data_IF_937593591740
#
_entry.id   IF_937593591740
#
_cell.length_a   1.000
_cell.length_b   1.000
_cell.length_c   1.000
_cell.angle_alpha   90.00
_cell.angle_beta   90.00
_cell.angle_gamma   90.00
#
_symmetry.space_group_name_H-M   'P 1'
#
loop_
_entity.id
_entity.type
_entity.pdbx_description
1 polymer ?
#
# COMPACT_ATOMS: atom_id res chain seq x y z
N UNK A 1 -16.41 -19.31 -14.02
CA UNK A 1 -15.16 -18.67 -13.79
C UNK A 1 -14.90 -18.83 -12.31
N UNK A 2 -14.13 -19.82 -11.82
CA UNK A 2 -13.93 -19.62 -10.40
C UNK A 2 -12.95 -17.93 -10.15
N UNK A 3 -12.38 -18.07 -8.78
CA UNK A 3 -11.52 -16.72 -8.50
C UNK A 3 -10.27 -16.90 -8.62
N UNK A 4 -10.02 -18.84 -8.70
CA UNK A 4 -8.69 -18.94 -8.64
C UNK A 4 -8.54 -18.95 -10.36
N UNK A 5 -9.03 -19.03 -11.33
CA UNK A 5 -9.07 -18.80 -13.13
C UNK A 5 -8.97 -17.87 -13.60
N UNK A 6 -9.54 -16.47 -12.25
CA UNK A 6 -9.03 -14.73 -12.81
C UNK A 6 -8.00 -14.37 -12.68
N UNK A 7 -7.70 -13.26 -13.25
CA UNK A 7 -6.52 -12.13 -12.71
C UNK A 7 -6.70 -11.82 -11.62
N UNK A 8 -7.33 -11.96 -10.42
CA UNK A 8 -7.37 -11.79 -9.24
C UNK A 8 -6.16 -12.12 -8.66
N UNK A 9 -5.66 -13.12 -8.72
CA UNK A 9 -4.28 -13.94 -7.74
C UNK A 9 -3.28 -13.26 -8.25
N UNK A 10 -3.50 -12.98 -9.61
CA UNK A 10 -2.02 -12.08 -9.82
C UNK A 10 -2.37 -10.87 -9.31
N UNK A 11 -3.21 -10.19 -9.29
CA UNK A 11 -3.44 -8.46 -9.33
C UNK A 11 -2.99 -8.59 -7.58
N UNK A 12 -3.22 -9.27 -6.49
CA UNK A 12 -2.60 -9.61 -5.03
C UNK A 12 -1.65 -10.08 -5.11
N UNK A 13 -0.62 -10.57 -5.66
CA UNK A 13 0.97 -10.83 -5.53
C UNK A 13 1.18 -9.67 -5.87
N UNK A 14 0.79 -8.66 -6.95
CA UNK A 14 1.42 -7.71 -7.39
C UNK A 14 1.05 -6.51 -6.27
N UNK A 15 0.13 -6.52 -5.06
CA UNK A 15 0.00 -5.53 -4.17
C UNK A 15 0.55 -5.75 -3.36
N UNK A 16 1.13 -7.70 -2.78
CA UNK A 16 1.91 -7.62 -1.64
C UNK A 16 3.46 -7.40 -2.15
N UNK A 17 3.67 -7.46 -3.44
CA UNK A 17 5.20 -7.32 -4.31
C UNK A 17 5.22 -5.57 -3.94
N UNK A 18 3.96 -4.40 -3.99
CA UNK A 18 4.37 -2.98 -3.87
C UNK A 18 4.93 -2.78 -2.32
N UNK A 19 4.51 -3.43 -1.47
CA UNK A 19 4.76 -4.01 0.07
C UNK A 19 6.28 -4.00 0.05
N UNK A 20 6.98 -4.77 -0.70
CA UNK A 20 8.44 -4.79 -0.59
C UNK A 20 9.35 -3.59 -1.51
N UNK A 21 8.62 -3.69 -2.58
CA UNK A 21 9.49 -2.59 -3.23
C UNK A 21 9.25 -1.35 -2.57
N UNK A 22 8.49 -0.77 -2.40
CA UNK A 22 8.04 0.66 -1.86
C UNK A 22 8.21 0.58 -0.08
N UNK A 23 9.38 0.77 0.36
CA UNK A 23 9.69 0.98 1.68
C UNK A 23 8.74 2.03 2.20
N UNK A 24 8.80 3.13 1.69
CA UNK A 24 7.50 3.82 2.05
C UNK A 24 5.63 3.54 2.58
N UNK A 25 5.49 3.37 3.69
CA UNK A 25 4.01 2.98 3.82
C UNK A 25 3.30 3.75 3.27
N UNK A 26 3.44 5.07 3.30
CA UNK A 26 2.42 5.89 3.16
C UNK A 26 2.11 5.78 1.73
N UNK A 27 3.36 5.78 0.70
CA UNK A 27 3.29 5.50 -1.10
C UNK A 27 2.16 4.54 -1.24
N UNK A 28 2.81 3.19 -0.75
CA UNK A 28 2.09 1.85 -0.67
C UNK A 28 0.54 2.24 -0.52
N UNK A 29 0.15 2.82 0.47
CA UNK A 29 -1.50 3.11 1.13
C UNK A 29 -1.80 4.07 -0.21
N UNK A 30 -1.72 5.23 -1.22
CA UNK A 30 -1.74 6.23 -2.06
C UNK A 30 -1.77 4.85 -3.11
N UNK A 31 -0.92 3.90 -3.66
CA UNK A 31 -0.87 2.98 -4.59
C UNK A 31 -2.21 2.52 -4.49
N UNK A 32 -2.76 1.48 -3.15
CA UNK A 32 -3.26 1.11 -3.07
C UNK A 32 -4.89 1.78 -3.21
N UNK A 33 -5.04 2.92 -3.24
CA UNK A 33 -6.09 3.82 -3.18
C UNK A 33 -6.07 4.29 -4.63
N UNK A 34 -5.30 4.39 -5.60
CA UNK A 34 -5.38 4.14 -7.27
C UNK A 34 -6.09 3.02 -7.42
N UNK A 35 -5.77 1.86 -6.95
CA UNK A 35 -5.86 0.53 -7.24
C UNK A 35 -7.60 0.74 -7.66
N UNK A 36 -8.04 1.06 -5.96
CA UNK A 36 -9.12 1.13 -5.87
C UNK A 36 -9.83 1.90 -6.27
N UNK A 37 -9.40 2.80 -6.97
CA UNK A 37 -9.92 3.90 -7.60
C UNK A 37 -10.39 2.99 -9.04
N UNK A 38 -9.08 2.80 -9.86
CA UNK A 38 -9.35 2.12 -11.00
C UNK A 38 -9.96 1.11 -10.91
N UNK A 39 -10.01 -0.17 -9.64
CA UNK A 39 -11.26 -1.52 -9.56
C UNK A 39 -12.43 -0.78 -9.86
N UNK A 40 -13.02 0.12 -9.08
CA UNK A 40 -14.56 1.10 -9.31
C UNK A 40 -14.44 1.18 -10.73
N UNK A 41 -13.79 1.82 -11.64
CA UNK A 41 -14.20 1.62 -12.77
C UNK A 41 -13.99 0.88 -14.02
N UNK A 42 -13.29 -0.62 -13.72
CA UNK A 42 -13.57 -1.79 -14.19
C UNK A 42 -13.50 -2.78 -13.29
N UNK A 43 -14.67 -3.16 -12.53
CA UNK A 43 -14.08 -4.16 -11.33
C UNK A 43 -14.36 -5.46 -12.06
N UNK A 44 -14.43 -5.88 -13.27
CA UNK A 44 -14.92 -7.24 -14.09
C UNK A 44 -13.24 -7.48 -14.42
N UNK A 45 -11.78 -6.54 -14.66
CA UNK A 45 -10.95 -7.13 -15.33
C UNK A 45 -10.05 -6.35 -14.51
N UNK A 46 -9.70 -6.96 -13.23
CA UNK A 46 -8.55 -7.40 -12.36
C UNK A 46 -6.94 -7.51 -13.61
N UNK A 47 -7.24 -7.82 -14.71
CA UNK A 47 -5.73 -7.82 -15.31
C UNK A 47 -5.30 -6.20 -15.67
N UNK A 48 -6.60 -5.76 -16.24
CA UNK A 48 -6.21 -4.32 -16.83
C UNK A 48 -5.51 -3.57 -15.82
N UNK A 49 -6.30 -3.88 -14.58
CA UNK A 49 -5.88 -3.09 -13.27
C UNK A 49 -4.14 -3.28 -12.67
N UNK A 50 -3.89 -4.63 -13.07
CA UNK A 50 -2.17 -5.33 -12.77
C UNK A 50 -1.57 -4.58 -14.32
N UNK A 51 -1.85 -4.24 -15.54
CA UNK A 51 -1.17 -3.68 -16.48
C UNK A 51 -0.58 -2.49 -16.00
N UNK A 52 -1.39 -1.38 -15.34
CA UNK A 52 -1.85 -0.06 -15.08
C UNK A 52 -0.51 0.20 -13.72
N UNK A 53 -0.27 -0.93 -13.18
CA UNK A 53 0.57 -1.07 -11.57
C UNK A 53 1.94 -0.43 -11.93
N UNK A 54 2.11 -0.19 -13.37
CA UNK A 54 4.10 -0.06 -13.52
C UNK A 54 3.64 1.28 -13.59
N UNK A 55 2.93 1.91 -14.71
CA UNK A 55 3.03 3.19 -14.69
C UNK A 55 1.99 4.23 -13.73
N UNK A 56 1.44 3.52 -12.78
CA UNK A 56 1.10 4.43 -11.41
C UNK A 56 1.96 4.97 -10.77
N UNK A 57 3.38 5.20 -10.78
CA UNK A 57 4.93 5.54 -10.31
C UNK A 57 5.53 5.80 -10.77
N UNK A 58 5.66 7.18 -11.13
CA UNK A 58 6.58 7.40 -12.24
C UNK A 58 7.66 8.63 -11.69
N UNK A 59 9.13 8.53 -11.87
CA UNK A 59 10.22 9.56 -11.51
C UNK A 59 9.33 10.99 -11.67
N UNK A 60 10.00 12.27 -11.54
CA UNK A 60 9.80 13.24 -12.45
C UNK A 60 10.92 14.01 -12.14
N UNK A 61 11.10 15.41 -12.89
CA UNK A 61 12.00 16.10 -12.52
C UNK A 61 10.89 17.59 -11.61
N UNK A 62 11.58 18.32 -11.05
CA UNK A 62 10.78 19.38 -10.43
C UNK A 62 9.99 20.32 -11.13
N UNK A 63 10.51 20.73 -12.77
CA UNK A 63 10.15 20.98 -13.93
C UNK A 63 8.68 20.29 -14.16
N UNK A 64 8.67 19.14 -14.62
CA UNK A 64 7.52 18.22 -14.53
C UNK A 64 6.17 18.45 -13.92
N UNK A 65 6.40 18.72 -13.12
CA UNK A 65 5.44 18.36 -11.76
C UNK A 65 4.11 19.82 -11.56
N UNK A 66 3.22 19.14 -11.62
CA UNK A 66 1.97 20.04 -11.59
C UNK A 66 1.57 20.31 -10.16
N UNK A 67 0.75 21.79 -9.81
CA UNK A 67 0.08 21.95 -9.11
C UNK A 67 -1.45 21.34 -8.99
N UNK A 68 -1.49 20.49 -7.27
CA UNK A 68 -1.97 19.48 -7.22
C UNK A 68 -1.62 18.41 -7.54
N UNK A 69 -0.85 18.26 -8.06
CA UNK A 69 -0.33 16.47 -7.98
C UNK A 69 0.52 16.25 -6.79
N UNK A 70 0.42 14.93 -6.11
CA UNK A 70 0.61 13.90 -4.75
C UNK A 70 1.64 13.50 -5.57
N UNK A 71 2.96 13.31 -4.16
CA UNK A 71 4.51 13.52 -4.74
C UNK A 71 4.98 12.77 -3.46
N UNK A 72 5.95 11.89 -3.81
CA UNK A 72 6.57 11.68 -2.66
C UNK A 72 7.86 12.12 -3.00
N UNK A 73 8.46 12.73 -2.12
CA UNK A 73 9.96 13.53 -2.51
C UNK A 73 10.72 12.82 -1.11
N UNK A 74 12.04 12.38 -1.70
CA UNK A 74 13.28 11.61 -0.85
C UNK A 74 14.32 13.13 -0.59
N UNK A 75 14.86 12.72 0.59
CA UNK A 75 15.38 13.80 1.21
C UNK A 75 16.22 13.11 1.91
N UNK A 76 17.63 12.43 1.80
CA UNK A 76 18.66 12.10 2.89
C UNK A 76 17.95 10.60 3.13
N UNK A 77 17.66 11.08 4.74
CA UNK A 77 17.13 9.88 5.69
C UNK A 77 15.35 10.10 5.69
N UNK A 78 14.94 11.06 5.16
CA UNK A 78 13.47 11.69 5.00
C UNK A 78 12.75 11.45 4.37
N UNK A 79 11.92 10.50 3.87
CA UNK A 79 10.78 10.85 2.81
C UNK A 79 9.51 11.65 3.32
N UNK A 80 9.16 12.27 2.64
CA UNK A 80 8.09 13.40 2.45
C UNK A 80 7.07 13.41 1.18
N UNK A 81 5.77 13.01 1.90
CA UNK A 81 4.58 12.75 0.65
C UNK A 81 3.81 14.13 1.19
N UNK A 82 2.99 14.75 0.08
CA UNK A 82 2.24 15.33 -0.13
C UNK A 82 1.77 16.28 -1.59
N UNK A 83 0.97 16.92 -1.46
CA UNK A 83 0.68 17.86 -2.70
C UNK A 83 1.49 18.61 -2.72
N UNK A 84 1.19 19.22 -4.48
CA UNK A 84 2.47 20.43 -5.23
C UNK A 84 0.91 21.57 -4.84
N UNK A 85 1.76 22.26 -3.55
CA UNK A 85 1.02 23.69 -3.31
C UNK A 85 1.91 24.86 -5.05
N UNK A 86 3.09 24.70 -4.72
CA UNK A 86 3.54 25.75 -5.47
C UNK A 86 5.03 25.73 -5.81
N UNK A 87 5.82 25.85 -6.32
CA UNK A 87 7.31 25.04 -7.17
C UNK A 87 8.05 26.88 -7.94
N UNK A 88 9.23 26.89 -6.98
CA UNK A 88 10.21 27.40 -7.39
C UNK A 88 11.17 26.93 -8.09
N UNK A 89 12.52 27.87 -8.63
CA UNK A 89 13.20 27.55 -9.28
C UNK A 89 14.48 26.32 -8.52
N UNK A 90 14.19 26.05 -7.20
CA UNK A 90 15.40 25.09 -6.47
C UNK A 90 14.28 24.62 -5.38
N UNK A 91 12.92 24.56 -5.26
CA UNK A 91 12.49 24.52 -4.27
C UNK A 91 10.68 23.88 -4.40
N UNK A 92 10.37 23.19 -3.89
CA UNK A 92 9.20 22.71 -3.95
C UNK A 92 7.86 23.38 -2.41
N UNK A 93 7.05 23.51 -2.85
CA UNK A 93 5.90 23.68 -1.64
C UNK A 93 4.92 22.95 -1.45
N UNK A 94 4.81 22.01 -0.17
CA UNK A 94 3.55 21.18 -0.15
C UNK A 94 2.78 21.13 1.04
N UNK A 95 1.59 20.41 0.59
CA UNK A 95 0.49 20.82 1.49
C UNK A 95 0.26 19.45 1.86
N UNK A 96 -0.43 20.32 3.29
CA UNK A 96 -0.21 18.42 4.01
C UNK A 96 1.14 17.38 4.02
N UNK A 97 1.64 18.08 4.24
CA UNK A 97 3.34 16.98 4.22
C UNK A 97 2.87 16.05 5.57
N UNK A 98 3.23 14.53 5.00
CA UNK A 98 3.52 13.64 5.37
C UNK A 98 4.84 12.72 5.79
N UNK A 99 5.33 13.00 6.82
CA UNK A 99 7.01 12.86 7.21
C UNK A 99 6.87 11.42 7.79
N UNK A 100 7.48 10.89 6.53
CA UNK A 100 8.15 9.60 7.59
C UNK A 100 9.52 9.24 7.62
N UNK A 101 9.96 8.94 8.99
CA UNK A 101 10.79 8.78 9.17
C UNK A 101 10.93 7.21 9.80
N UNK A 102 12.24 6.54 9.54
CA UNK A 102 12.71 5.59 10.24
C UNK A 102 13.54 5.13 10.46
N UNK A 103 13.66 5.14 11.99
CA UNK A 103 14.85 4.40 13.41
C UNK A 103 14.52 3.14 13.09
N UNK A 104 15.47 2.64 13.36
CA UNK A 104 15.70 1.42 13.89
C UNK A 104 15.28 0.89 14.67
N UNK A 105 15.09 1.83 16.43
CA UNK A 105 14.53 1.58 17.02
C UNK A 105 14.00 2.97 17.95
N UNK A 106 13.13 2.72 18.43
CA UNK A 106 12.88 3.88 19.07
C UNK A 106 11.91 3.67 20.17
N UNK A 107 12.35 4.62 21.59
CA UNK A 107 11.76 4.56 23.08
C UNK A 107 10.86 5.52 22.35
N UNK A 108 9.38 5.09 23.30
CA UNK A 108 8.57 5.81 23.31
C UNK A 108 7.81 6.09 24.90
N UNK A 109 8.08 7.32 25.45
CA UNK A 109 7.44 7.20 27.07
C UNK A 109 6.21 7.18 26.73
N UNK A 110 5.86 6.33 28.27
CA UNK A 110 4.38 5.44 28.40
C UNK A 110 3.58 7.50 29.18
N UNK A 111 3.92 8.57 29.00
CA UNK A 111 3.31 9.92 29.28
C UNK A 111 2.68 10.41 28.13
N UNK A 112 3.23 9.66 26.85
CA UNK A 112 3.44 10.05 25.59
C UNK A 112 1.84 9.64 24.68
N UNK A 113 1.67 8.07 25.38
CA UNK A 113 1.18 7.03 24.63
C UNK A 113 -0.44 8.00 24.49
N UNK A 114 -1.26 7.89 23.84
CA UNK A 114 -2.95 8.43 23.97
C UNK A 114 -3.37 6.85 23.53
N UNK A 115 -2.89 6.22 22.54
CA UNK A 115 -3.59 4.74 22.01
C UNK A 115 -2.54 3.79 21.60
N UNK A 116 -3.18 2.28 21.80
CA UNK A 116 -1.72 1.28 21.25
C UNK A 116 -2.98 0.78 20.47
N UNK A 117 -2.79 0.32 19.31
CA UNK A 117 -3.60 -0.88 18.28
C UNK A 117 -2.18 -2.13 17.72
N UNK A 118 -3.03 -3.39 18.07
CA UNK A 118 -2.18 -4.11 18.00
C UNK A 118 -2.31 -5.22 16.46
N UNK A 119 -2.04 -5.54 15.34
CA UNK A 119 -2.21 -6.23 14.64
C UNK A 119 -2.32 -8.17 15.45
N UNK A 120 -3.69 -8.38 15.26
CA UNK A 120 -4.34 -9.67 16.27
C UNK A 120 -4.06 -10.55 14.63
N UNK A 121 -3.20 -11.81 15.24
CA UNK A 121 -2.70 -12.81 13.72
C UNK A 121 -3.41 -14.17 14.33
N UNK A 122 -3.82 -14.54 13.38
CA UNK A 122 -4.75 -16.36 13.24
C UNK A 122 -5.80 -16.11 13.97
N UNK A 123 -6.77 -14.34 13.38
CA UNK A 123 -7.75 -14.19 13.54
C UNK A 123 -8.62 -15.27 12.67
N UNK A 124 -8.41 -15.64 11.49
CA UNK A 124 -9.44 -16.54 11.01
C UNK A 124 -9.65 -17.91 12.12
N UNK A 125 -8.85 -19.00 12.45
CA UNK A 125 -9.16 -19.94 13.08
C UNK A 125 -9.99 -19.81 14.59
N UNK A 126 -9.53 -18.55 14.93
CA UNK A 126 -10.04 -18.04 16.01
C UNK A 126 -11.58 -17.89 15.93
N UNK A 127 -11.91 -17.29 14.92
CA UNK A 127 -13.27 -16.79 14.20
C UNK A 127 -14.50 -18.38 13.82
N UNK A 128 -13.46 -18.78 12.95
CA UNK A 128 -13.85 -20.30 12.78
C UNK A 128 -12.87 -21.50 13.11
N UNK A 129 -13.11 -21.90 14.37
CA UNK A 129 -12.34 -22.70 14.86
C UNK A 129 -12.69 -24.46 14.09
N UNK A 130 -13.52 -24.69 13.37
CA UNK A 130 -13.94 -25.93 13.09
C UNK A 130 -13.13 -26.40 11.53
N UNK A 131 -12.75 -24.46 11.03
CA UNK A 131 -12.04 -24.56 9.75
C UNK A 131 -10.73 -25.24 9.54
N UNK A 132 -10.71 -26.41 9.31
CA UNK A 132 -9.72 -27.04 9.50
C UNK A 132 -8.46 -27.00 8.52
N UNK A 133 -7.60 -25.78 8.14
CA UNK A 133 -6.55 -26.29 7.54
C UNK A 133 -5.40 -27.04 7.33
N UNK A 134 -5.28 -27.82 6.35
CA UNK A 134 -3.80 -28.90 5.92
C UNK A 134 -2.72 -27.63 5.90
N UNK A 135 -1.82 -28.27 6.39
CA UNK A 135 -0.73 -27.50 6.14
C UNK A 135 -0.05 -26.86 4.84
N UNK A 136 0.67 -25.88 4.94
CA UNK A 136 1.16 -25.22 3.20
C UNK A 136 1.44 -25.88 1.67
N UNK A 137 1.14 -26.96 1.71
CA UNK A 137 1.19 -27.71 0.84
C UNK A 137 -0.32 -28.01 -0.18
N UNK A 138 -1.42 -27.84 0.47
CA UNK A 138 -2.14 -28.54 -0.38
C UNK A 138 -3.53 -27.46 0.05
N UNK A 139 -3.86 -26.42 -1.09
CA UNK A 139 -4.66 -25.27 -1.14
C UNK A 139 -6.29 -25.76 -1.27
N UNK A 140 -6.45 -26.51 -0.55
CA UNK A 140 -7.66 -26.94 -0.32
C UNK A 140 -8.76 -26.85 1.26
N UNK A 141 -9.23 -26.03 0.80
CA UNK A 141 -10.30 -25.95 2.37
C UNK A 141 -11.29 -27.50 2.58
N UNK A 142 -11.50 -28.24 3.13
CA UNK A 142 -12.57 -28.56 3.39
C UNK A 142 -13.22 -28.90 4.77
N UNK A 143 -15.12 -28.72 4.52
CA UNK A 143 -15.97 -28.72 5.77
C UNK A 143 -15.81 -29.87 5.96
N UNK A 144 -15.55 -29.58 7.45
CA UNK A 144 -15.95 -31.20 8.30
C UNK A 144 -17.37 -31.44 8.49
N UNK A 145 -18.51 -31.94 8.40
CA UNK A 145 -19.81 -31.38 8.93
C UNK A 145 -19.95 -32.31 9.76
#
# INVERSE_FOLDING_TARGET
MTFQESDYPSLKREMINLIHKYENPALVVEILKEIWETHKQIPIYPGIISMCLPSMVKEKKIGELKKGERVLIKTGTIEILGTVKSKKKDSILLENPELVKRPRSVEVKSKEIKNILTLEKGVLGKIWPTLVFKDADDRRCIVKG
#
